data_IF_335888976715
#
_entry.id   IF_335888976715
#
_cell.length_a   1.000
_cell.length_b   1.000
_cell.length_c   1.000
_cell.angle_alpha   90.00
_cell.angle_beta   90.00
_cell.angle_gamma   90.00
#
_symmetry.space_group_name_H-M   'P 1'
#
loop_
_entity.id
_entity.type
_entity.pdbx_description
1 polymer ?
#
# COMPACT_ATOMS: atom_id res chain seq x y z
N UNK A 1 16.90 8.17 -8.97
CA UNK A 1 16.62 6.59 -9.39
C UNK A 1 15.65 5.68 -9.19
N UNK A 2 15.83 5.17 -10.19
CA UNK A 2 14.36 3.90 -10.56
C UNK A 2 14.84 2.92 -9.93
N UNK A 3 13.70 2.00 -8.85
CA UNK A 3 13.92 0.69 -9.34
C UNK A 3 12.83 0.07 -9.40
N UNK A 4 12.80 -1.24 -9.52
CA UNK A 4 11.73 -2.17 -9.51
C UNK A 4 11.57 -2.97 -9.40
N UNK A 5 10.45 -3.92 -9.34
CA UNK A 5 9.94 -4.88 -8.07
C UNK A 5 11.21 -6.30 -8.24
N UNK A 6 12.28 -6.50 -8.84
CA UNK A 6 13.42 -7.16 -8.68
C UNK A 6 14.24 -6.68 -7.33
N UNK A 7 14.17 -5.14 -7.50
CA UNK A 7 15.29 -4.32 -6.24
C UNK A 7 14.61 -4.98 -4.89
N UNK A 8 13.52 -4.94 -4.81
CA UNK A 8 12.88 -5.01 -3.64
C UNK A 8 13.35 -6.49 -2.52
N UNK A 9 13.36 -5.79 -1.58
CA UNK A 9 13.89 -6.97 -0.41
C UNK A 9 13.17 -7.08 0.40
N UNK A 10 12.39 -8.75 -0.33
CA UNK A 10 11.57 -9.00 0.67
C UNK A 10 11.80 -10.13 1.23
N UNK A 11 12.89 -10.47 1.23
CA UNK A 11 13.51 -11.93 1.82
C UNK A 11 13.63 -10.89 3.50
N UNK A 12 14.06 -10.12 3.34
CA UNK A 12 14.72 -9.33 4.62
C UNK A 12 13.55 -9.50 6.05
N UNK A 13 12.11 -9.25 4.80
CA UNK A 13 10.73 -9.43 5.71
C UNK A 13 10.52 -10.30 5.86
N UNK A 14 11.00 -11.45 5.63
CA UNK A 14 9.57 -13.13 5.65
C UNK A 14 9.51 -12.52 4.09
N UNK A 15 9.61 -12.45 3.17
CA UNK A 15 8.57 -12.51 1.81
C UNK A 15 7.72 -11.22 1.72
N UNK A 16 7.89 -10.70 2.84
CA UNK A 16 6.86 -9.07 2.86
C UNK A 16 7.37 -7.99 3.02
N UNK A 17 7.47 -6.66 2.55
CA UNK A 17 7.75 -5.32 3.15
C UNK A 17 6.70 -4.46 3.68
N UNK A 18 6.97 -4.05 4.26
CA UNK A 18 5.80 -2.40 4.84
C UNK A 18 5.51 -1.31 3.42
N UNK A 19 4.25 -1.33 3.92
CA UNK A 19 3.80 0.19 2.69
C UNK A 19 3.10 1.37 3.56
N UNK A 20 3.59 2.20 3.17
CA UNK A 20 2.71 3.47 3.96
C UNK A 20 1.75 3.77 2.75
N UNK A 21 0.70 3.81 3.04
CA UNK A 21 -0.62 4.32 1.97
C UNK A 21 -0.76 5.99 2.46
N UNK A 22 -0.03 7.22 0.97
CA UNK A 22 -0.35 8.57 1.18
C UNK A 22 -0.76 9.33 0.11
N UNK A 23 -1.77 9.77 0.74
CA UNK A 23 -3.00 10.75 -0.22
C UNK A 23 -1.91 11.32 -1.73
N UNK A 24 -1.84 11.60 -2.76
CA UNK A 24 -0.79 11.68 -3.72
C UNK A 24 -1.12 13.45 -3.65
N UNK A 25 -2.52 13.74 -3.62
CA UNK A 25 -2.76 15.50 -3.27
C UNK A 25 -2.41 15.93 -2.12
N UNK A 26 -3.29 15.65 -0.46
CA UNK A 26 -3.03 16.37 0.55
C UNK A 26 -1.46 15.54 1.16
N UNK A 27 -0.82 14.80 1.10
CA UNK A 27 -0.07 14.51 1.70
C UNK A 27 -0.03 13.34 2.97
N UNK A 28 -1.67 13.66 2.96
CA UNK A 28 -2.10 12.40 4.64
C UNK A 28 -1.60 11.73 4.32
N UNK A 29 -0.91 10.43 5.06
CA UNK A 29 -0.67 9.46 5.44
C UNK A 29 -1.69 8.31 5.77
N UNK A 30 -2.25 7.64 5.20
CA UNK A 30 -3.77 7.30 5.21
C UNK A 30 -3.53 5.39 6.22
N UNK A 31 -2.87 5.04 5.42
CA UNK A 31 -2.63 3.71 6.42
C UNK A 31 -1.56 3.01 6.17
N UNK A 32 -0.74 2.06 6.84
CA UNK A 32 0.35 1.18 6.87
C UNK A 32 -0.33 -0.33 6.61
N UNK A 33 0.24 -0.84 5.74
CA UNK A 33 -0.21 -2.21 5.53
C UNK A 33 1.20 -2.88 4.72
N UNK A 34 1.06 -4.12 4.68
CA UNK A 34 2.27 -4.73 3.89
C UNK A 34 2.14 -5.55 2.61
N UNK A 35 3.02 -5.59 1.66
CA UNK A 35 3.12 -6.67 0.48
C UNK A 35 3.55 -7.25 0.13
N UNK A 36 4.12 -8.18 -0.76
CA UNK A 36 4.31 -9.40 -1.28
C UNK A 36 4.53 -9.29 -2.78
N UNK A 37 5.83 -10.10 -3.28
CA UNK A 37 5.94 -9.80 -4.87
C UNK A 37 4.76 -9.80 -5.20
N UNK A 38 3.86 -10.66 -5.19
CA UNK A 38 2.92 -10.93 -5.89
C UNK A 38 1.80 -9.67 -5.98
N UNK A 39 1.46 -9.32 -4.72
CA UNK A 39 0.54 -8.29 -4.18
C UNK A 39 1.32 -6.66 -4.98
N UNK A 40 2.61 -6.52 -5.15
CA UNK A 40 3.23 -5.61 -5.93
C UNK A 40 3.18 -5.77 -7.15
N UNK A 41 3.25 -6.62 -7.71
CA UNK A 41 2.72 -7.12 -9.49
C UNK A 41 1.45 -6.90 -9.62
N UNK A 42 0.23 -7.04 -8.82
CA UNK A 42 -0.66 -6.35 -9.56
C UNK A 42 -0.99 -5.25 -8.90
N UNK A 43 -0.71 -4.61 -7.80
CA UNK A 43 -0.45 -3.20 -7.93
C UNK A 43 0.03 -2.60 -8.98
N UNK A 44 1.16 -2.89 -9.45
CA UNK A 44 1.86 -2.24 -10.65
C UNK A 44 0.82 -2.28 -12.25
N UNK A 45 0.36 -3.35 -11.72
CA UNK A 45 -0.39 -4.09 -13.50
C UNK A 45 -1.86 -3.40 -13.37
N UNK A 46 -2.67 -3.72 -12.19
CA UNK A 46 -3.77 -2.95 -12.36
C UNK A 46 -4.00 -1.44 -12.47
N UNK A 47 -2.87 -0.77 -11.21
CA UNK A 47 -3.01 0.61 -11.11
C UNK A 47 -3.78 0.93 -9.88
N UNK A 48 -4.37 -0.15 -8.91
CA UNK A 48 -4.89 -0.27 -7.86
C UNK A 48 -3.93 -0.92 -6.28
N UNK A 49 -4.01 -0.16 -5.61
CA UNK A 49 -4.02 -0.64 -4.18
C UNK A 49 -3.95 -2.18 -4.06
N UNK A 50 -3.22 -3.30 -3.76
CA UNK A 50 -3.07 -4.29 -3.99
C UNK A 50 -2.34 -4.79 -2.27
N UNK A 51 -1.90 -5.44 -1.57
CA UNK A 51 -1.71 -5.77 -0.55
C UNK A 51 -1.41 -7.92 0.12
N UNK A 52 -0.88 -7.81 0.93
CA UNK A 52 -0.90 -9.27 1.39
C UNK A 52 -1.25 -9.05 3.13
N UNK A 53 -2.12 -9.75 3.21
CA UNK A 53 -3.06 -10.35 4.98
C UNK A 53 -2.20 -10.77 5.39
N UNK A 54 -1.56 -10.44 6.49
CA UNK A 54 -0.13 -11.40 7.51
C UNK A 54 -1.69 -11.76 7.75
N UNK A 55 -2.87 -11.51 8.68
CA UNK A 55 -3.50 -12.23 9.48
C UNK A 55 -4.35 -13.55 8.94
N UNK A 56 -4.85 -13.01 7.80
CA UNK A 56 -5.57 -13.81 7.12
C UNK A 56 -4.74 -15.16 5.79
N UNK A 57 -3.45 -14.16 5.74
CA UNK A 57 -2.76 -15.50 4.38
C UNK A 57 -3.22 -15.20 3.43
N UNK A 58 -3.57 -14.13 2.69
CA UNK A 58 -3.61 -14.02 1.14
C UNK A 58 -3.56 -12.42 0.73
N UNK A 59 -4.12 -12.46 -0.55
CA UNK A 59 -3.71 -11.15 -0.97
C UNK A 59 -5.57 -10.50 -1.17
N UNK A 60 -5.24 -9.33 -1.00
CA UNK A 60 -6.74 -8.38 -1.19
C UNK A 60 -6.38 -7.02 -1.83
N UNK A 61 -7.08 -6.30 -2.47
CA UNK A 61 -7.45 -5.53 -2.90
C UNK A 61 -8.19 -4.39 -2.04
N UNK A 62 -7.71 -2.99 -1.48
CA UNK A 62 -8.41 -1.86 -1.19
C UNK A 62 -9.41 -1.75 -1.95
N UNK A 63 -10.58 -1.22 -1.04
CA UNK A 63 -12.03 -1.50 -1.68
C UNK A 63 -12.69 -2.44 -2.33
N UNK A 64 -12.36 -3.35 -2.65
CA UNK A 64 -12.64 -4.82 -3.59
C UNK A 64 -14.23 -4.82 -3.19
N UNK A 65 -14.42 -4.80 -1.14
CA UNK A 65 -16.05 -4.41 -0.92
C UNK A 65 -16.51 -3.68 -1.27
N UNK A 66 -15.97 -2.54 -0.42
CA UNK A 66 -16.13 -1.10 -0.16
C UNK A 66 -16.58 -0.22 -1.42
N UNK A 67 -15.73 -0.44 -2.12
CA UNK A 67 -15.83 0.26 -3.38
C UNK A 67 -14.99 1.34 -3.48
N UNK A 68 -14.07 2.14 -2.16
CA UNK A 68 -13.27 2.44 -1.31
C UNK A 68 -12.00 2.71 -2.33
N UNK A 69 -12.05 2.32 -3.30
CA UNK A 69 -10.74 1.87 -4.27
C UNK A 69 -9.38 2.85 -3.92
N UNK A 70 -8.05 2.30 -4.13
CA UNK A 70 -7.41 3.72 -4.27
C UNK A 70 -6.19 3.55 -5.40
N UNK A 71 -6.13 4.53 -6.47
CA UNK A 71 -5.76 4.31 -7.46
C UNK A 71 -4.25 5.19 -7.20
N UNK A 72 -3.21 4.00 -7.56
CA UNK A 72 -1.90 4.67 -6.76
C UNK A 72 -1.29 5.09 -8.44
N UNK A 73 -1.04 6.09 -8.14
CA UNK A 73 -0.50 7.22 -9.00
C UNK A 73 1.45 7.08 -8.94
N UNK A 74 1.62 6.77 -8.04
CA UNK A 74 3.31 6.71 -7.77
C UNK A 74 3.78 5.82 -6.78
N UNK A 75 4.74 4.55 -7.05
CA UNK A 75 5.11 3.59 -5.77
C UNK A 75 6.77 4.31 -5.68
N UNK A 76 6.85 4.92 -4.27
CA UNK A 76 8.42 4.74 -3.90
C UNK A 76 9.14 4.18 -2.86
N UNK A 77 10.38 3.79 -3.25
CA UNK A 77 10.86 2.48 -3.02
C UNK A 77 12.30 3.79 -1.81
N UNK A 78 12.23 2.91 -0.35
CA UNK A 78 13.15 4.01 0.39
C UNK A 78 14.79 3.52 0.18
N UNK A 79 16.09 3.57 0.43
CA UNK A 79 17.14 3.67 0.51
C UNK A 79 18.06 2.28 0.34
N UNK A 80 17.41 1.39 1.21
CA UNK A 80 17.79 -0.07 0.95
C UNK A 80 16.60 -1.12 0.57
N UNK A 81 15.30 -0.75 -0.36
CA UNK A 81 14.54 -1.20 -0.76
C UNK A 81 13.63 -2.13 0.38
N UNK A 82 13.42 -2.05 1.44
CA UNK A 82 12.63 -2.60 2.32
C UNK A 82 11.66 -2.04 2.59
N UNK A 83 10.79 -0.95 1.92
CA UNK A 83 9.89 -0.28 2.60
C UNK A 83 9.60 0.30 1.26
N UNK A 84 8.31 0.59 1.24
CA UNK A 84 7.42 1.03 0.34
C UNK A 84 6.40 2.44 0.13
N UNK A 85 6.26 3.60 -0.45
CA UNK A 85 5.15 4.45 -0.25
C UNK A 85 4.31 3.77 -1.46
N UNK A 86 3.01 4.14 -1.61
CA UNK A 86 1.95 3.96 -2.49
C UNK A 86 1.18 5.59 -2.35
N UNK A 87 1.78 6.35 -3.18
CA UNK A 87 1.04 7.71 -3.14
C UNK A 87 -0.07 7.28 -4.15
N UNK A 88 -1.25 7.93 -3.85
CA UNK A 88 -2.58 7.45 -4.29
C UNK A 88 -3.82 8.49 -4.26
N UNK A 89 -4.76 7.76 -4.94
CA UNK A 89 -5.99 9.02 -5.06
C UNK A 89 -7.45 7.63 -4.60
N UNK A 90 -7.09 8.38 -3.38
CA UNK A 90 -8.60 7.19 -2.63
C UNK A 90 -9.80 7.48 -3.52
N UNK A 91 -10.56 6.65 -3.70
CA UNK A 91 -12.15 6.89 -4.03
C UNK A 91 -12.78 7.21 -3.16
N UNK A 92 -12.66 6.69 -1.30
CA UNK A 92 -13.43 7.01 0.06
C UNK A 92 -12.59 6.99 0.77
N UNK A 93 -13.02 7.22 2.05
CA UNK A 93 -12.36 6.98 3.20
C UNK A 93 -11.83 5.30 3.19
N UNK A 94 -10.30 5.79 3.90
CA UNK A 94 -9.32 4.80 3.67
C UNK A 94 -9.33 3.85 5.20
N UNK A 95 -9.95 3.97 5.91
CA UNK A 95 -10.39 3.46 6.91
C UNK A 95 -11.72 2.98 7.50
N UNK A 96 -11.56 1.71 7.83
CA UNK A 96 -13.09 1.06 7.56
C UNK A 96 -14.18 1.73 8.47
N UNK A 97 -13.63 2.19 9.55
CA UNK A 97 -14.64 3.26 10.11
C UNK A 97 -15.56 4.52 9.65
N UNK A 98 -14.98 4.58 8.46
CA UNK A 98 -15.70 5.90 7.48
C UNK A 98 -14.42 7.29 7.47
N UNK A 99 -13.46 6.71 8.34
CA UNK A 99 -12.29 8.25 8.56
C UNK A 99 -11.73 8.32 7.53
N UNK A 100 -11.41 9.59 6.76
CA UNK A 100 -10.02 9.62 6.21
C UNK A 100 -9.24 9.15 5.97
N UNK A 101 -8.56 8.64 6.94
CA UNK A 101 -7.69 8.04 7.08
C UNK A 101 -7.40 7.22 8.64
N UNK A 102 -6.52 5.98 8.74
CA UNK A 102 -6.09 4.91 9.16
C UNK A 102 -5.54 5.34 10.93
N UNK A 103 -5.22 6.57 10.91
CA UNK A 103 -4.43 7.20 12.15
C UNK A 103 -5.47 8.66 12.23
N UNK A 104 -6.22 8.61 12.62
CA UNK A 104 -7.16 9.50 13.09
C UNK A 104 -7.01 9.38 14.86
N UNK A 105 -6.42 8.67 15.50
CA UNK A 105 -6.44 8.75 16.86
C UNK A 105 -5.49 9.80 16.91
N UNK A 106 -5.21 10.31 18.39
CA UNK A 106 -4.04 10.97 18.99
C UNK A 106 -3.33 9.77 20.47
N UNK A 107 -2.14 9.74 20.64
CA UNK A 107 -1.74 9.61 22.02
C UNK A 107 -2.48 10.88 23.37
#
# INVERSE_FOLDING_TARGET
>A
MEKTIENIDFAKGDGIVPVIVQDANSKQVLTLAYTNKESLELTKKTGNSWFWSRSRNKLWMKGEESGNTQKVKEILVDCDSDALIYLVEPAGPACHTGQGTCFHNKM
#
